data_IF_821632099718
#
_entry.id   IF_821632099718
#
_cell.length_a   1.000
_cell.length_b   1.000
_cell.length_c   1.000
_cell.angle_alpha   90.00
_cell.angle_beta   90.00
_cell.angle_gamma   90.00
#
_symmetry.space_group_name_H-M   'P 1'
#
loop_
_entity.id
_entity.type
_entity.pdbx_description
1 polymer ?
#
# COMPACT_ATOMS: atom_id res chain seq x y z
N UNK A 1 -27.78 -13.37 -61.09
CA UNK A 1 -26.87 -14.25 -60.50
C UNK A 1 -25.63 -13.76 -59.88
N UNK A 2 -24.98 -13.15 -58.80
CA UNK A 2 -24.18 -12.79 -58.30
C UNK A 2 -24.79 -12.09 -57.26
N UNK A 3 -24.85 -12.82 -56.29
CA UNK A 3 -24.44 -11.71 -54.41
C UNK A 3 -24.58 -12.77 -53.65
N UNK A 4 -23.91 -14.00 -53.28
CA UNK A 4 -23.55 -14.47 -52.09
C UNK A 4 -21.99 -14.56 -51.55
N UNK A 5 -20.85 -14.05 -52.43
CA UNK A 5 -19.95 -14.69 -51.82
C UNK A 5 -19.10 -13.70 -50.88
N UNK A 6 -19.73 -12.75 -50.71
CA UNK A 6 -19.30 -11.31 -49.71
C UNK A 6 -19.20 -11.57 -48.36
N UNK A 7 -20.31 -12.47 -47.89
CA UNK A 7 -20.75 -12.56 -46.14
C UNK A 7 -19.91 -13.71 -45.90
N UNK A 8 -19.30 -14.72 -46.18
CA UNK A 8 -18.69 -15.97 -45.87
C UNK A 8 -17.16 -15.65 -45.29
N UNK A 9 -16.79 -14.25 -45.60
CA UNK A 9 -15.53 -14.19 -45.07
C UNK A 9 -15.42 -13.49 -43.98
N UNK A 10 -16.17 -12.88 -43.48
CA UNK A 10 -16.17 -11.86 -42.29
C UNK A 10 -16.26 -12.51 -40.53
N UNK A 11 -16.81 -14.03 -41.28
CA UNK A 11 -17.33 -14.98 -40.36
C UNK A 11 -15.95 -15.59 -39.66
N UNK A 12 -14.93 -15.73 -40.49
CA UNK A 12 -13.67 -16.38 -40.27
C UNK A 12 -13.10 -15.64 -39.26
N UNK A 13 -12.96 -14.54 -39.87
CA UNK A 13 -12.21 -13.08 -38.59
C UNK A 13 -12.70 -13.06 -37.23
N UNK A 14 -13.74 -13.26 -37.07
CA UNK A 14 -14.62 -13.09 -35.76
C UNK A 14 -13.65 -14.27 -34.49
N UNK A 15 -13.88 -15.45 -34.97
CA UNK A 15 -12.80 -16.26 -34.18
C UNK A 15 -11.01 -16.32 -33.77
N UNK A 16 -10.74 -15.24 -34.47
CA UNK A 16 -9.32 -14.97 -34.84
C UNK A 16 -8.92 -14.35 -34.16
N UNK A 17 -9.78 -13.37 -33.92
CA UNK A 17 -9.80 -12.04 -32.69
C UNK A 17 -9.73 -12.57 -31.10
N UNK A 18 -11.10 -13.57 -31.45
CA UNK A 18 -11.24 -13.85 -30.18
C UNK A 18 -10.06 -14.68 -29.84
N UNK A 19 -9.68 -15.67 -30.27
CA UNK A 19 -8.28 -16.45 -29.66
C UNK A 19 -6.91 -15.53 -29.55
N UNK A 20 -6.92 -15.12 -30.29
CA UNK A 20 -5.64 -13.99 -30.43
C UNK A 20 -5.87 -13.10 -28.71
N UNK A 21 -6.97 -12.41 -28.15
CA UNK A 21 -7.53 -11.93 -26.63
C UNK A 21 -7.18 -13.32 -25.81
N UNK A 22 -6.81 -14.37 -25.75
CA UNK A 22 -6.70 -15.31 -24.64
C UNK A 22 -5.50 -15.73 -24.26
N UNK A 23 -4.63 -15.17 -25.24
CA UNK A 23 -3.24 -15.52 -25.00
C UNK A 23 -2.30 -14.11 -24.66
N UNK A 24 -3.08 -13.69 -23.65
CA UNK A 24 -2.78 -11.88 -23.24
C UNK A 24 -2.58 -11.51 -21.84
N UNK A 25 -2.22 -12.77 -21.13
CA UNK A 25 -2.28 -13.21 -19.88
C UNK A 25 -0.76 -13.88 -19.42
N UNK A 26 0.34 -12.83 -20.22
CA UNK A 26 1.63 -13.11 -19.54
C UNK A 26 1.83 -11.96 -18.22
N UNK A 27 1.99 -12.87 -17.04
CA UNK A 27 2.15 -11.79 -15.98
C UNK A 27 3.76 -12.01 -15.82
N UNK A 28 4.02 -10.95 -16.03
CA UNK A 28 5.98 -10.43 -15.55
C UNK A 28 5.91 -10.28 -14.07
N UNK A 29 6.87 -11.13 -13.69
CA UNK A 29 7.22 -10.77 -12.34
C UNK A 29 8.63 -10.97 -12.67
N UNK A 30 8.39 -9.70 -11.55
CA UNK A 30 9.87 -8.85 -11.38
C UNK A 30 10.71 -9.81 -10.48
N UNK A 31 11.91 -9.98 -10.99
CA UNK A 31 12.94 -11.09 -10.56
C UNK A 31 13.61 -10.46 -10.01
N UNK A 32 13.69 -10.34 -8.41
CA UNK A 32 14.62 -9.50 -7.30
C UNK A 32 16.07 -10.55 -7.33
N UNK A 33 17.24 -9.74 -7.57
CA UNK A 33 17.93 -10.61 -7.33
C UNK A 33 18.63 -11.04 -6.11
N UNK A 34 18.85 -12.29 -5.99
CA UNK A 34 19.34 -12.88 -4.37
C UNK A 34 20.28 -12.02 -4.10
N UNK A 35 19.94 -11.61 -2.86
CA UNK A 35 20.82 -10.99 -1.77
C UNK A 35 22.23 -12.10 -1.98
N UNK A 36 23.39 -11.76 -2.03
CA UNK A 36 24.80 -11.93 -2.11
C UNK A 36 25.38 -12.87 -0.65
N UNK A 37 24.80 -11.50 -0.28
CA UNK A 37 25.70 -11.63 1.80
C UNK A 37 24.31 -10.78 2.31
N UNK A 38 24.58 -11.01 3.57
CA UNK A 38 23.61 -10.28 4.62
C UNK A 38 24.51 -10.13 5.76
N UNK A 39 25.56 -9.66 5.20
CA UNK A 39 26.98 -8.64 5.82
C UNK A 39 26.39 -7.21 5.44
N UNK A 40 25.73 -6.86 4.57
CA UNK A 40 26.02 -5.65 3.94
C UNK A 40 23.99 -4.93 3.95
N UNK A 41 23.28 -6.02 5.13
CA UNK A 41 21.65 -6.12 5.52
C UNK A 41 21.92 -5.56 7.06
N UNK A 42 22.11 -4.00 7.09
CA UNK A 42 21.44 -3.66 8.43
C UNK A 42 20.17 -3.99 8.92
N UNK A 43 20.65 -4.96 9.41
CA UNK A 43 19.70 -5.73 10.99
C UNK A 43 19.08 -4.31 11.93
N UNK A 44 17.71 -4.07 11.21
CA UNK A 44 16.86 -3.16 12.12
C UNK A 44 16.57 -3.36 13.48
N UNK A 45 17.31 -2.71 14.32
CA UNK A 45 17.50 -3.11 16.21
C UNK A 45 16.53 -2.26 16.22
N UNK A 46 15.01 -2.77 16.67
CA UNK A 46 14.21 -2.24 18.04
C UNK A 46 14.80 -1.19 18.76
N UNK A 47 16.02 -2.09 19.45
CA UNK A 47 16.87 -0.96 20.23
C UNK A 47 17.51 -0.17 19.99
N UNK A 48 18.23 0.12 19.07
CA UNK A 48 18.67 1.32 18.40
C UNK A 48 17.74 2.39 17.91
N UNK A 49 16.64 2.74 17.75
CA UNK A 49 16.16 3.40 17.00
C UNK A 49 14.62 3.92 17.94
N UNK A 50 15.25 3.97 19.29
CA UNK A 50 14.24 4.48 20.62
C UNK A 50 14.81 6.32 20.12
N UNK A 51 13.97 6.64 19.28
CA UNK A 51 13.80 8.09 19.13
C UNK A 51 13.91 9.02 20.20
N UNK A 52 14.83 10.16 20.63
CA UNK A 52 14.87 10.96 21.63
C UNK A 52 14.05 11.47 22.53
N UNK A 53 12.83 11.45 21.61
CA UNK A 53 11.69 12.16 22.25
C UNK A 53 10.33 11.35 22.73
N UNK A 54 10.90 10.04 22.92
CA UNK A 54 10.06 9.02 23.50
C UNK A 54 10.16 8.86 25.03
N UNK A 55 9.10 8.27 26.14
CA UNK A 55 9.74 7.82 27.44
C UNK A 55 10.23 6.81 27.31
N UNK A 56 11.59 6.99 28.07
CA UNK A 56 11.77 5.13 28.47
C UNK A 56 11.13 4.76 29.35
N UNK A 57 9.81 5.07 30.55
CA UNK A 57 8.93 4.01 30.78
C UNK A 57 7.78 3.48 30.13
N UNK A 58 7.83 3.58 28.87
CA UNK A 58 6.71 2.99 28.00
C UNK A 58 7.45 2.53 26.41
N UNK A 59 6.78 1.37 26.31
CA UNK A 59 7.42 0.62 25.24
C UNK A 59 5.38 0.37 24.34
N UNK A 60 5.36 1.11 23.54
CA UNK A 60 3.68 1.19 22.83
C UNK A 60 3.62 0.58 21.19
N UNK A 61 3.10 -0.74 21.20
CA UNK A 61 2.83 -1.16 19.77
C UNK A 61 1.90 -1.23 19.50
N UNK A 62 1.55 -0.98 18.13
CA UNK A 62 0.20 -0.78 17.52
C UNK A 62 0.14 -1.89 16.47
N UNK A 63 -1.03 -3.17 16.11
CA UNK A 63 -1.16 -3.66 15.35
C UNK A 63 -2.31 -3.35 14.48
N UNK A 64 -2.53 -3.21 13.44
CA UNK A 64 -3.55 -2.66 12.74
C UNK A 64 -3.67 -3.67 11.77
N UNK A 65 -5.16 -4.61 11.99
CA UNK A 65 -6.11 -5.45 10.77
C UNK A 65 -5.98 -5.06 9.22
N UNK A 66 -6.61 -6.28 8.75
CA UNK A 66 -6.95 -6.15 7.24
C UNK A 66 -8.32 -6.43 7.32
N UNK A 67 -8.95 -5.16 6.22
CA UNK A 67 -10.31 -4.90 5.86
C UNK A 67 -10.59 -4.35 5.09
N UNK A 68 -10.11 -3.66 4.11
CA UNK A 68 -10.42 -2.86 3.47
C UNK A 68 -10.69 -1.41 4.18
N UNK A 69 -11.06 -0.51 3.23
CA UNK A 69 -11.25 1.04 3.96
C UNK A 69 -12.11 1.14 5.50
N UNK A 70 -12.75 -0.17 6.00
CA UNK A 70 -13.13 -0.19 7.36
C UNK A 70 -12.18 -0.46 8.37
N UNK A 71 -11.34 -1.77 7.74
CA UNK A 71 -9.81 -1.24 8.81
C UNK A 71 -9.15 -0.24 8.46
N UNK A 72 -8.89 0.83 7.74
CA UNK A 72 -8.44 1.75 7.50
C UNK A 72 -8.99 2.93 8.45
N UNK A 73 -10.60 3.28 8.48
CA UNK A 73 -11.45 4.16 9.13
C UNK A 73 -10.83 3.68 10.57
N UNK A 74 -10.91 2.59 11.32
CA UNK A 74 -11.00 1.70 13.11
C UNK A 74 -9.35 2.40 12.67
N UNK A 75 -8.35 2.31 12.48
CA UNK A 75 -7.15 2.50 12.70
C UNK A 75 -7.13 3.76 12.63
N UNK A 76 -7.48 5.02 11.70
CA UNK A 76 -7.57 5.71 11.91
C UNK A 76 -8.33 6.41 13.11
N UNK A 77 -9.72 6.00 14.06
CA UNK A 77 -9.98 6.06 15.49
C UNK A 77 -9.04 5.94 16.17
N UNK A 78 -8.31 4.66 15.49
CA UNK A 78 -7.45 4.52 17.39
C UNK A 78 -6.48 5.82 17.56
N UNK A 79 -5.45 6.15 16.14
CA UNK A 79 -4.75 7.10 16.52
C UNK A 79 -5.53 8.41 16.32
N UNK A 80 -6.37 9.11 16.41
CA UNK A 80 -7.31 10.45 16.54
C UNK A 80 -6.93 10.12 17.98
N UNK A 81 -7.59 8.81 18.56
CA UNK A 81 -7.89 8.72 19.65
C UNK A 81 -6.38 8.82 20.22
N UNK A 82 -5.78 8.30 20.49
CA UNK A 82 -4.53 8.29 20.91
C UNK A 82 -3.69 9.98 21.26
N UNK A 83 -4.05 10.79 19.78
CA UNK A 83 -4.02 11.95 19.67
C UNK A 83 -4.30 12.75 20.63
N UNK A 84 -5.74 12.82 21.19
CA UNK A 84 -6.17 13.34 21.92
C UNK A 84 -6.13 12.71 23.36
N UNK A 85 -5.49 11.62 23.62
CA UNK A 85 -5.38 11.40 24.85
C UNK A 85 -4.22 11.84 25.61
N UNK A 86 -3.87 12.41 26.94
CA UNK A 86 -2.72 12.49 27.67
C UNK A 86 -2.64 11.58 28.34
N UNK A 87 -1.14 11.28 28.77
CA UNK A 87 -0.74 10.84 29.67
C UNK A 87 0.53 10.83 30.57
N UNK A 88 0.71 10.52 31.53
CA UNK A 88 1.92 11.22 32.32
C UNK A 88 3.24 10.53 31.89
N UNK A 89 4.15 10.55 31.40
CA UNK A 89 5.50 9.61 31.36
C UNK A 89 6.48 10.71 31.35
N UNK A 90 7.96 10.01 32.55
CA UNK A 90 8.68 10.63 32.99
C UNK A 90 8.55 11.84 33.94
N UNK A 91 7.21 11.78 34.43
CA UNK A 91 6.86 12.98 35.51
C UNK A 91 6.55 14.22 34.49
N UNK A 92 6.17 13.78 33.08
CA UNK A 92 5.92 15.20 32.03
C UNK A 92 4.42 14.79 31.39
N UNK A 93 3.13 15.50 31.32
CA UNK A 93 2.37 15.38 30.16
C UNK A 93 3.16 15.19 28.88
N UNK A 94 2.35 14.07 28.07
CA UNK A 94 2.54 14.16 26.55
C UNK A 94 1.31 13.25 25.98
N UNK A 95 1.38 13.50 24.77
CA UNK A 95 0.31 12.82 23.48
C UNK A 95 0.78 11.72 23.51
N UNK A 96 -0.35 10.55 24.39
CA UNK A 96 -0.21 9.10 24.21
C UNK A 96 0.29 9.15 22.53
N UNK A 97 -0.21 9.25 21.45
CA UNK A 97 0.44 8.93 20.16
C UNK A 97 1.78 8.96 20.01
N UNK A 98 2.06 10.38 20.47
CA UNK A 98 3.90 10.67 20.61
C UNK A 98 4.44 8.79 21.52
N UNK A 99 4.34 8.74 22.30
CA UNK A 99 5.28 7.60 22.63
C UNK A 99 4.34 6.44 21.94
N UNK A 100 4.40 5.95 20.39
CA UNK A 100 3.85 4.83 19.89
C UNK A 100 5.45 4.66 19.01
N UNK A 101 6.27 3.59 19.35
CA UNK A 101 6.98 2.52 18.96
C UNK A 101 7.06 2.20 17.62
N UNK A 102 5.87 1.08 17.67
CA UNK A 102 5.87 0.64 16.43
C UNK A 102 4.46 0.18 15.82
N UNK A 103 4.12 0.58 14.71
CA UNK A 103 2.87 0.44 14.03
C UNK A 103 2.77 -1.14 12.89
N UNK A 104 2.81 -2.39 13.08
CA UNK A 104 2.29 -3.56 12.33
C UNK A 104 1.29 -3.27 12.24
N UNK A 105 1.07 -3.64 10.81
CA UNK A 105 -0.20 -3.49 10.14
C UNK A 105 -0.39 -4.39 8.72
N UNK A 106 -1.38 -4.74 8.41
CA UNK A 106 -1.71 -5.04 6.99
C UNK A 106 -2.88 -5.27 6.12
N UNK A 107 -2.98 -5.00 5.29
CA UNK A 107 -3.63 -4.65 4.02
C UNK A 107 -4.49 -3.33 4.02
N UNK A 108 -5.61 -2.61 4.38
CA UNK A 108 -6.62 -1.89 4.53
C UNK A 108 -5.87 -1.23 5.80
N UNK A 109 -5.14 -1.53 6.95
CA UNK A 109 -4.63 -0.98 8.19
C UNK A 109 -3.17 -0.43 7.66
N UNK A 110 -2.45 -0.83 6.54
CA UNK A 110 -1.72 -0.54 6.35
C UNK A 110 -1.24 0.58 5.89
N UNK A 111 -2.50 1.61 4.76
CA UNK A 111 -3.03 2.65 4.26
C UNK A 111 -2.60 3.93 5.62
N UNK A 112 -3.34 3.11 6.44
CA UNK A 112 -3.47 4.43 7.52
C UNK A 112 -2.31 4.41 8.57
N UNK A 113 -1.37 3.33 8.58
CA UNK A 113 -0.09 3.06 9.18
C UNK A 113 1.42 4.20 8.47
N UNK A 114 1.19 3.56 6.89
CA UNK A 114 1.98 4.04 5.78
C UNK A 114 2.21 5.73 5.75
N UNK A 115 0.53 6.15 5.95
CA UNK A 115 0.31 7.34 6.07
C UNK A 115 0.59 8.53 6.75
N UNK A 116 0.18 7.73 8.43
CA UNK A 116 0.82 7.98 9.49
C UNK A 116 2.36 8.27 9.47
N UNK A 117 3.12 7.26 8.98
CA UNK A 117 4.50 7.33 9.38
C UNK A 117 5.25 8.53 8.44
N UNK A 118 4.67 8.74 6.97
CA UNK A 118 4.85 9.73 6.12
C UNK A 118 4.88 11.40 6.41
N UNK A 119 3.56 11.55 7.24
CA UNK A 119 2.99 12.72 7.19
C UNK A 119 2.41 13.07 8.37
N UNK A 120 2.75 12.26 9.73
CA UNK A 120 2.60 12.42 11.03
C UNK A 120 1.13 13.06 11.11
N UNK A 121 1.05 13.99 11.86
CA UNK A 121 -0.29 14.85 12.56
C UNK A 121 -1.29 15.37 11.02
N UNK A 122 -0.53 15.16 10.23
CA UNK A 122 -1.35 15.74 8.58
C UNK A 122 -2.53 14.78 8.64
N UNK A 123 -2.59 13.30 8.91
CA UNK A 123 -3.61 12.49 9.07
C UNK A 123 -4.47 12.81 9.47
N UNK A 124 -4.92 13.98 10.25
CA UNK A 124 -5.90 13.91 10.97
C UNK A 124 -6.78 15.31 10.20
N UNK A 125 -5.97 15.73 9.59
CA UNK A 125 -6.72 17.16 8.40
C UNK A 125 -6.96 16.56 7.45
N UNK A 126 -6.39 15.51 6.66
CA UNK A 126 -7.18 15.54 4.80
C UNK A 126 -7.08 14.14 4.97
N UNK A 127 -6.74 12.66 5.58
CA UNK A 127 -6.27 11.39 5.27
C UNK A 127 -7.97 10.77 5.28
N UNK A 128 -9.12 11.48 5.91
CA UNK A 128 -10.74 11.10 6.20
C UNK A 128 -11.04 11.42 4.58
N UNK A 129 -10.73 12.63 4.41
CA UNK A 129 -11.38 13.16 2.76
C UNK A 129 -10.84 12.93 1.52
N UNK A 130 -9.46 12.09 1.53
CA UNK A 130 -8.77 12.13 0.90
C UNK A 130 -8.91 10.68 0.61
N UNK A 131 -8.93 9.42 1.37
CA UNK A 131 -8.97 8.11 1.24
C UNK A 131 -10.53 7.68 1.70
N UNK A 132 -10.67 8.11 3.49
CA UNK A 132 -11.93 7.29 3.96
C UNK A 132 -13.22 7.47 3.33
N UNK A 133 -13.53 8.68 3.04
CA UNK A 133 -14.74 8.84 2.48
C UNK A 133 -15.28 8.79 0.89
N UNK A 134 -14.03 8.17 0.41
CA UNK A 134 -13.69 7.47 -1.26
C UNK A 134 -14.12 7.15 -1.79
N UNK A 135 -15.22 6.10 -2.39
CA UNK A 135 -15.01 4.99 -2.99
C UNK A 135 -13.90 4.33 -4.09
N UNK A 136 -12.83 4.41 -3.66
CA UNK A 136 -12.20 3.83 -4.50
C UNK A 136 -12.08 2.57 -5.04
N UNK A 137 -13.04 1.73 -4.74
CA UNK A 137 -13.12 0.70 -5.79
C UNK A 137 -14.01 0.82 -6.74
N UNK A 138 -14.75 2.20 -6.92
CA UNK A 138 -15.77 1.93 -7.89
C UNK A 138 -13.73 3.05 -8.98
N UNK A 139 -13.71 4.07 -8.37
CA UNK A 139 -12.64 4.55 -9.41
C UNK A 139 -11.13 3.62 -9.86
N UNK A 140 -11.15 2.91 -8.90
CA UNK A 140 -10.28 1.65 -9.78
C UNK A 140 -10.89 0.56 -10.79
N UNK A 141 -11.80 0.74 -10.20
CA UNK A 141 -13.06 -0.19 -11.78
C UNK A 141 -13.63 1.18 -12.82
N UNK A 142 -13.37 2.11 -12.44
CA UNK A 142 -13.49 3.04 -13.73
C UNK A 142 -12.16 3.40 -14.62
N UNK A 143 -11.12 3.15 -13.61
CA UNK A 143 -9.88 3.94 -14.24
C UNK A 143 -9.16 2.05 -15.38
N UNK A 144 -9.76 0.72 -14.90
CA UNK A 144 -9.68 -0.37 -15.66
C UNK A 144 -10.55 -0.06 -17.09
N UNK A 145 -12.07 -0.01 -16.99
CA UNK A 145 -12.76 0.14 -17.66
C UNK A 145 -12.29 1.67 -19.02
N UNK A 146 -11.43 2.07 -18.38
CA UNK A 146 -11.00 3.55 -19.25
C UNK A 146 -10.01 2.82 -20.60
N UNK A 147 -10.99 3.30 -21.97
CA UNK A 147 -9.90 2.89 -22.93
C UNK A 147 -8.91 3.83 -23.02
N UNK A 148 -8.16 4.83 -22.34
CA UNK A 148 -7.06 5.58 -22.46
C UNK A 148 -6.06 4.18 -21.68
N UNK A 149 -6.56 3.29 -20.62
CA UNK A 149 -5.86 2.62 -19.82
C UNK A 149 -5.25 1.28 -20.60
N UNK A 150 -6.32 0.56 -21.20
CA UNK A 150 -6.24 -0.14 -21.85
C UNK A 150 -4.68 -0.64 -22.79
N UNK A 151 -4.12 0.28 -23.40
CA UNK A 151 -2.98 0.57 -24.27
C UNK A 151 -1.65 -0.17 -23.20
N UNK A 152 -2.08 0.49 -21.69
CA UNK A 152 -0.85 0.68 -20.88
C UNK A 152 -1.16 -1.10 -20.22
N UNK A 153 -2.13 -1.38 -20.18
CA UNK A 153 -3.20 -2.59 -19.45
C UNK A 153 -3.00 -3.70 -20.67
N UNK A 154 -2.63 -3.48 -22.05
CA UNK A 154 -2.13 -4.72 -22.64
C UNK A 154 -0.56 -4.69 -22.78
N UNK A 155 -0.51 -4.16 -22.13
CA UNK A 155 1.58 -3.95 -22.18
C UNK A 155 1.77 -5.52 -21.11
N UNK A 156 2.97 -6.29 -21.47
CA UNK A 156 3.57 -7.41 -20.70
C UNK A 156 3.99 -6.75 -19.53
N UNK A 157 4.15 -5.53 -19.21
CA UNK A 157 5.32 -4.58 -18.16
C UNK A 157 4.42 -3.93 -16.92
N UNK A 158 2.91 -3.41 -17.29
CA UNK A 158 1.91 -2.71 -16.76
C UNK A 158 0.73 -3.59 -16.66
N UNK A 159 0.61 -4.44 -15.34
CA UNK A 159 -0.76 -4.92 -14.07
C UNK A 159 -2.16 -4.45 -13.84
N UNK A 160 -2.82 -4.50 -13.74
CA UNK A 160 -4.09 -3.88 -12.83
C UNK A 160 -3.33 -3.73 -11.46
N UNK A 161 -2.26 -4.37 -11.23
CA UNK A 161 -1.86 -3.94 -9.78
C UNK A 161 -1.03 -2.77 -9.41
N UNK A 162 -0.31 -2.50 -10.67
CA UNK A 162 0.52 -1.14 -11.09
C UNK A 162 -0.55 -0.19 -11.31
N UNK A 163 -1.37 -0.13 -12.08
CA UNK A 163 -2.52 0.96 -11.92
C UNK A 163 -3.09 1.22 -10.22
N UNK A 164 -3.60 0.56 -9.70
CA UNK A 164 -3.67 0.79 -8.61
C UNK A 164 -2.75 1.43 -7.37
N UNK A 165 -1.61 0.69 -7.72
CA UNK A 165 -0.32 1.14 -7.48
C UNK A 165 -0.19 3.15 -8.03
N UNK A 166 0.11 2.86 -8.73
CA UNK A 166 0.13 4.38 -9.38
C UNK A 166 -0.80 5.17 -8.80
N UNK A 167 -2.10 4.80 -8.52
CA UNK A 167 -3.55 5.63 -8.31
C UNK A 167 -3.13 5.72 -6.83
N UNK A 168 -2.91 4.84 -5.77
CA UNK A 168 -2.22 4.86 -5.00
C UNK A 168 -1.78 6.17 -4.72
N UNK A 169 -0.44 6.03 -5.04
CA UNK A 169 0.66 6.85 -5.02
C UNK A 169 0.21 8.45 -5.28
N UNK A 170 -1.03 8.75 -6.06
CA UNK A 170 -0.96 9.69 -6.47
C UNK A 170 -1.84 10.33 -5.86
N UNK A 171 -2.78 9.47 -5.28
CA UNK A 171 -4.07 10.06 -4.01
C UNK A 171 -3.38 10.22 -2.79
N UNK A 172 -2.54 9.44 -2.32
CA UNK A 172 -2.13 9.40 -0.54
C UNK A 172 -0.78 9.44 -0.59
N UNK A 173 0.21 9.05 -0.99
CA UNK A 173 1.60 8.67 -0.80
C UNK A 173 2.42 9.88 -1.77
N UNK A 174 1.95 10.44 -2.66
CA UNK A 174 3.30 12.04 -3.14
C UNK A 174 4.27 11.29 -3.87
N UNK A 175 4.38 9.99 -3.97
CA UNK A 175 5.71 9.28 -4.22
C UNK A 175 6.73 9.39 -3.85
N UNK A 176 6.41 9.11 -2.72
CA UNK A 176 7.28 9.20 -1.06
C UNK A 176 7.48 7.67 -0.83
N UNK A 177 8.46 7.16 -0.30
CA UNK A 177 9.04 5.85 -0.54
C UNK A 177 9.22 5.88 1.19
N UNK A 178 10.08 4.36 1.62
CA UNK A 178 9.70 3.99 2.93
C UNK A 178 11.17 4.17 3.42
N UNK A 179 11.90 5.39 2.92
CA UNK A 179 13.38 5.86 3.05
C UNK A 179 12.99 7.22 4.22
N UNK A 180 11.63 7.92 3.42
CA UNK A 180 11.11 9.00 4.26
C UNK A 180 10.36 8.68 5.64
N UNK A 181 9.92 7.45 5.62
CA UNK A 181 9.74 7.22 6.79
C UNK A 181 10.40 6.82 7.66
N UNK A 182 11.48 6.28 7.17
CA UNK A 182 12.76 5.81 8.37
C UNK A 182 13.25 7.18 9.13
N UNK A 183 13.52 8.24 7.64
CA UNK A 183 14.06 9.65 8.31
C UNK A 183 13.04 10.34 9.02
N UNK A 184 11.82 10.09 9.10
CA UNK A 184 11.06 10.86 10.04
C UNK A 184 11.40 10.60 10.99
N UNK A 185 10.21 11.50 12.00
CA UNK A 185 10.30 11.09 13.31
C UNK A 185 9.20 10.20 14.20
N UNK A 186 8.60 9.91 13.21
CA UNK A 186 7.54 8.95 13.66
C UNK A 186 8.05 7.58 14.36
N UNK A 187 6.75 6.56 14.59
CA UNK A 187 7.07 5.32 14.39
C UNK A 187 7.42 4.47 13.64
N UNK A 188 8.48 3.34 13.94
CA UNK A 188 8.48 2.44 13.32
C UNK A 188 7.51 2.11 12.53
N UNK A 189 7.31 1.55 10.81
CA UNK A 189 6.23 0.55 10.13
C UNK A 189 6.59 0.10 9.30
N UNK A 190 6.13 -1.42 9.80
CA UNK A 190 5.56 -2.37 9.28
C UNK A 190 4.54 -2.88 8.76
N UNK A 191 5.02 -3.43 7.26
CA UNK A 191 3.47 -3.83 6.45
C UNK A 191 4.21 -5.12 5.89
N UNK A 192 3.16 -5.71 6.64
CA UNK A 192 3.04 -7.63 6.76
C UNK A 192 2.07 -7.86 5.13
N UNK A 193 2.97 -8.34 4.31
CA UNK A 193 2.64 -9.28 3.51
C UNK A 193 2.99 -10.66 3.37
N UNK A 194 1.92 -11.55 2.36
CA UNK A 194 2.36 -13.22 2.51
C UNK A 194 2.80 -13.25 0.84
N UNK A 195 3.82 -13.84 1.02
CA UNK A 195 4.33 -14.61 -0.60
C UNK A 195 3.23 -15.60 -0.99
N UNK A 196 2.43 -15.39 -1.90
CA UNK A 196 1.05 -16.28 -1.70
C UNK A 196 1.99 -17.71 -2.65
N UNK A 197 2.96 -18.01 -3.33
CA UNK A 197 3.53 -19.11 -3.68
C UNK A 197 4.36 -19.86 -2.79
N UNK A 198 4.90 -19.38 -1.73
CA UNK A 198 5.35 -19.88 -0.15
C UNK A 198 4.53 -20.36 1.23
N UNK A 199 3.44 -19.53 1.03
CA UNK A 199 2.64 -19.20 2.31
C UNK A 199 3.77 -18.59 3.61
N UNK A 200 5.16 -17.76 3.20
CA UNK A 200 5.75 -17.10 3.63
C UNK A 200 5.61 -15.86 4.41
N UNK A 201 5.53 -15.22 5.57
CA UNK A 201 5.27 -13.74 5.92
C UNK A 201 6.62 -13.09 5.21
N UNK A 202 6.54 -11.82 4.45
CA UNK A 202 6.99 -11.09 3.84
C UNK A 202 6.80 -9.72 4.32
N UNK A 203 7.54 -9.25 5.23
CA UNK A 203 7.35 -7.56 5.38
C UNK A 203 8.10 -6.43 5.15
N UNK A 204 7.58 -5.49 5.11
CA UNK A 204 8.09 -4.16 4.14
C UNK A 204 8.38 -3.36 5.51
N UNK A 205 9.70 -3.27 5.57
CA UNK A 205 10.33 -2.05 6.97
C UNK A 205 10.75 -1.03 6.20
N UNK A 206 11.44 0.06 6.62
CA UNK A 206 12.47 1.14 6.25
C UNK A 206 13.57 0.30 6.48
N UNK A 207 15.06 0.12 6.45
CA UNK A 207 15.94 -0.41 6.74
C UNK A 207 17.24 0.67 6.28
#
# INVERSE_FOLDING_TARGET
>A
MGRLVTCSRFIFLWPLIIISGLTSCTAHYSVNDAIESTESVQRYSLLKETKSNRSDELVVYLAFSGGGTRAAAFSYGVLKKLAETEIIADGHPRRFIDEVDVISSVSGGSFTAAYYGLFGDKIFEDFEQKFLNKNVQAELQRQILSPLNWFKLGSAYYSRSDLAADYYDELLFEKKTFQEITDSQGPLIVINATNAALGAQFNFTGS
#
